data_IF_399129653364
#
_entry.id   IF_399129653364
#
_cell.length_a   1.000
_cell.length_b   1.000
_cell.length_c   1.000
_cell.angle_alpha   90.00
_cell.angle_beta   90.00
_cell.angle_gamma   90.00
#
_symmetry.space_group_name_H-M   'P 1'
#
loop_
_entity.id
_entity.type
_entity.pdbx_description
1 polymer ?
#
# COMPACT_ATOMS: atom_id res chain seq x y z
N UNK A 1 -20.53 -13.65 -28.66
CA UNK A 1 -19.90 -12.62 -27.57
C UNK A 1 -19.10 -12.51 -27.27
N UNK A 2 -18.45 -11.02 -27.67
CA UNK A 2 -17.01 -11.12 -27.27
C UNK A 2 -16.85 -10.88 -26.18
N UNK A 3 -15.31 -11.60 -25.63
CA UNK A 3 -15.73 -11.24 -24.02
C UNK A 3 -14.32 -10.56 -23.84
N UNK A 4 -14.43 -10.01 -22.50
CA UNK A 4 -13.57 -8.31 -21.92
C UNK A 4 -12.21 -8.29 -22.58
N UNK A 5 -11.43 -9.87 -22.89
CA UNK A 5 -9.93 -9.46 -23.11
C UNK A 5 -9.88 -8.86 -24.53
N UNK A 6 -10.47 -9.76 -25.42
CA UNK A 6 -11.14 -9.29 -26.75
C UNK A 6 -11.15 -7.69 -27.25
N UNK A 7 -11.68 -7.69 -26.08
CA UNK A 7 -12.16 -6.09 -26.05
C UNK A 7 -10.85 -4.63 -25.50
N UNK A 8 -9.91 -5.53 -25.13
CA UNK A 8 -8.99 -4.53 -24.49
C UNK A 8 -8.84 -3.94 -22.91
N UNK A 9 -10.00 -4.66 -22.42
CA UNK A 9 -10.23 -3.82 -21.36
C UNK A 9 -9.82 -4.66 -19.93
N UNK A 10 -8.82 -5.53 -19.91
CA UNK A 10 -8.58 -6.52 -19.19
C UNK A 10 -6.94 -6.92 -19.44
N UNK A 11 -6.02 -6.69 -18.79
CA UNK A 11 -5.00 -7.28 -18.97
C UNK A 11 -4.57 -8.75 -18.33
N UNK A 12 -4.50 -9.80 -18.78
CA UNK A 12 -4.35 -11.25 -18.13
C UNK A 12 -2.39 -11.54 -17.77
N UNK A 13 -2.75 -11.41 -16.38
CA UNK A 13 -0.61 -11.95 -16.74
C UNK A 13 -0.67 -13.22 -16.97
N UNK A 14 0.37 -14.09 -17.27
CA UNK A 14 1.06 -15.09 -17.85
C UNK A 14 0.73 -16.85 -16.43
N UNK A 15 -0.15 -15.74 -14.99
CA UNK A 15 0.40 -16.55 -13.98
C UNK A 15 -1.77 -16.31 -13.76
N UNK A 16 -2.26 -16.32 -14.30
CA UNK A 16 -3.88 -16.21 -14.42
C UNK A 16 -4.88 -14.93 -13.36
N UNK A 17 -3.87 -14.05 -13.20
CA UNK A 17 -3.90 -12.69 -12.87
C UNK A 17 -4.77 -12.02 -13.88
N UNK A 18 -5.81 -11.16 -13.08
CA UNK A 18 -6.03 -9.96 -14.32
C UNK A 18 -6.30 -8.28 -13.35
N UNK A 19 -5.61 -8.17 -14.41
CA UNK A 19 -5.36 -6.55 -14.24
C UNK A 19 -6.73 -5.65 -15.02
N UNK A 20 -7.08 -4.26 -14.37
CA UNK A 20 -8.11 -3.70 -15.22
C UNK A 20 -6.88 -2.47 -16.23
N UNK A 21 -7.54 -2.25 -17.00
CA UNK A 21 -6.06 -0.89 -17.54
C UNK A 21 -6.42 0.57 -16.61
N UNK A 22 -5.49 0.94 -15.88
CA UNK A 22 -5.76 1.96 -15.01
C UNK A 22 -6.80 2.95 -15.31
N UNK A 23 -6.87 3.48 -17.11
CA UNK A 23 -7.96 4.23 -17.50
C UNK A 23 -9.59 4.00 -17.01
N UNK A 24 -9.58 2.26 -17.18
CA UNK A 24 -11.05 2.37 -16.58
C UNK A 24 -11.52 1.87 -15.38
N UNK A 25 -10.51 1.90 -14.51
CA UNK A 25 -10.24 2.09 -12.87
C UNK A 25 -11.15 3.04 -12.31
N UNK A 26 -10.96 4.39 -12.72
CA UNK A 26 -11.58 5.80 -12.44
C UNK A 26 -13.14 5.62 -12.32
N UNK A 27 -13.48 5.13 -13.76
CA UNK A 27 -14.57 5.42 -14.39
C UNK A 27 -15.68 3.95 -13.38
N UNK A 28 -15.03 2.93 -13.59
CA UNK A 28 -16.00 1.84 -12.54
C UNK A 28 -16.01 1.80 -11.59
N UNK A 29 -14.86 2.73 -10.55
CA UNK A 29 -15.60 3.27 -9.21
C UNK A 29 -16.18 4.46 -9.14
N UNK A 30 -16.62 5.11 -10.05
CA UNK A 30 -16.98 6.51 -9.74
C UNK A 30 -18.85 6.31 -10.52
N UNK A 31 -18.96 5.23 -11.34
CA UNK A 31 -20.25 4.52 -11.55
C UNK A 31 -20.93 3.88 -10.13
N UNK A 32 -20.00 3.53 -9.54
CA UNK A 32 -20.33 2.32 -8.68
C UNK A 32 -21.19 2.91 -7.24
N UNK A 33 -22.29 2.46 -6.91
CA UNK A 33 -23.06 3.36 -5.48
C UNK A 33 -21.98 2.60 -4.53
N UNK A 34 -22.33 3.60 -3.40
CA UNK A 34 -21.51 4.13 -2.20
C UNK A 34 -21.67 2.60 -1.79
N UNK A 35 -22.82 2.48 -1.19
CA UNK A 35 -22.86 1.31 -0.85
C UNK A 35 -22.19 -0.46 -1.66
N UNK A 36 -22.59 -0.39 -2.65
CA UNK A 36 -21.59 -1.40 -3.37
C UNK A 36 -20.02 -1.39 -3.12
N UNK A 37 -19.50 -0.17 -3.29
CA UNK A 37 -18.25 0.20 -3.04
C UNK A 37 -17.85 -0.27 -1.83
N UNK A 38 -18.58 -0.28 -1.07
CA UNK A 38 -18.30 -0.81 0.61
C UNK A 38 -18.40 -2.06 0.78
N UNK A 39 -19.13 -2.81 0.00
CA UNK A 39 -19.57 -4.01 0.16
C UNK A 39 -18.39 -5.21 -0.28
N UNK A 40 -17.70 -4.51 -1.87
CA UNK A 40 -16.87 -4.95 -2.65
C UNK A 40 -15.57 -4.68 -1.87
N UNK A 41 -15.13 -3.78 -0.79
CA UNK A 41 -14.19 -3.22 -0.79
C UNK A 41 -13.97 -4.00 0.98
N UNK A 42 -15.25 -4.70 1.30
CA UNK A 42 -15.34 -5.01 2.51
C UNK A 42 -14.92 -7.49 1.84
N UNK A 43 -15.43 -7.28 1.03
CA UNK A 43 -15.10 -8.72 0.36
C UNK A 43 -13.56 -8.39 0.11
N UNK A 44 -12.90 -7.73 -0.68
CA UNK A 44 -11.36 -7.71 -1.14
C UNK A 44 -10.68 -7.96 0.43
N UNK A 45 -10.74 -6.56 1.26
CA UNK A 45 -10.14 -6.89 2.77
C UNK A 45 -10.43 -8.39 3.15
N UNK A 46 -11.68 -9.08 2.90
CA UNK A 46 -11.93 -10.52 3.45
C UNK A 46 -10.54 -11.91 2.84
N UNK A 47 -10.74 -11.52 1.10
CA UNK A 47 -9.75 -12.37 0.80
C UNK A 47 -8.49 -11.96 0.65
N UNK A 48 -8.00 -10.75 1.16
CA UNK A 48 -6.60 -10.16 1.33
C UNK A 48 -6.28 -10.82 2.57
N UNK A 49 -7.05 -10.47 3.39
CA UNK A 49 -6.33 -11.46 5.28
C UNK A 49 -6.30 -12.64 4.94
N UNK A 50 -7.32 -13.29 4.23
CA UNK A 50 -7.11 -15.03 4.13
C UNK A 50 -5.95 -15.50 3.57
N UNK A 51 -5.43 -14.52 2.48
CA UNK A 51 -4.41 -14.81 1.33
C UNK A 51 -3.10 -13.98 2.54
N UNK A 52 -2.86 -13.92 3.66
CA UNK A 52 -1.82 -13.25 4.76
C UNK A 52 -1.38 -12.13 3.87
N UNK A 53 -1.99 -11.25 3.24
CA UNK A 53 -1.66 -9.95 2.95
C UNK A 53 -2.35 -9.06 3.87
N UNK A 54 -1.80 -8.68 4.65
CA UNK A 54 -2.73 -7.75 5.73
C UNK A 54 -2.80 -6.34 5.61
N UNK A 55 -1.64 -6.04 4.85
CA UNK A 55 -1.28 -4.84 4.53
C UNK A 55 -2.71 -4.32 3.54
N UNK A 56 -2.93 -5.30 2.53
CA UNK A 56 -3.59 -4.40 1.24
C UNK A 56 -4.97 -5.06 1.86
N UNK A 57 -5.45 -6.05 3.01
CA UNK A 57 -6.61 -5.87 3.60
C UNK A 57 -7.23 -4.65 4.58
N UNK A 58 -6.05 -4.04 5.28
CA UNK A 58 -5.93 -3.12 6.12
C UNK A 58 -5.91 -1.54 5.11
N UNK A 59 -5.78 -1.67 3.74
CA UNK A 59 -5.95 -0.92 2.73
C UNK A 59 -7.39 -0.75 2.15
N UNK A 60 -8.27 -1.92 1.99
CA UNK A 60 -9.60 -2.09 1.58
C UNK A 60 -10.62 -1.45 2.50
N UNK A 61 -10.01 -1.71 3.94
CA UNK A 61 -11.03 -1.67 4.82
C UNK A 61 -11.01 -0.29 5.45
N UNK A 62 -10.04 1.09 5.18
CA UNK A 62 -10.02 2.14 5.21
C UNK A 62 -11.03 2.86 4.44
N UNK A 63 -11.94 2.25 3.54
CA UNK A 63 -12.71 2.65 2.52
C UNK A 63 -14.08 2.41 2.38
N UNK A 64 -14.14 1.07 4.06
CA UNK A 64 -15.43 0.98 4.78
C UNK A 64 -16.27 1.62 5.38
N UNK A 65 -17.20 2.03 6.31
CA UNK A 65 -18.06 2.47 7.15
C UNK A 65 -17.25 1.74 8.55
N UNK A 66 -16.60 1.02 8.92
CA UNK A 66 -15.98 0.86 10.00
C UNK A 66 -14.46 0.17 9.88
N UNK A 67 -14.13 1.97 10.38
CA UNK A 67 -12.14 2.25 10.51
C UNK A 67 -12.09 0.92 11.52
N UNK A 68 -12.72 1.10 12.89
CA UNK A 68 -12.28 0.11 13.99
C UNK A 68 -11.50 -1.34 13.41
N UNK A 69 -12.53 -1.92 11.73
CA UNK A 69 -11.97 -3.27 11.95
C UNK A 69 -10.30 -2.80 11.40
N UNK A 70 -10.23 -2.20 10.67
CA UNK A 70 -8.77 -1.81 10.00
C UNK A 70 -7.73 -1.52 11.48
N UNK A 71 -8.10 -0.88 12.38
CA UNK A 71 -7.37 -0.69 13.50
C UNK A 71 -7.03 -2.57 14.56
N UNK A 72 -8.02 -2.90 14.16
CA UNK A 72 -8.26 -3.90 15.00
C UNK A 72 -7.66 -5.49 14.17
N UNK A 73 -7.61 -5.41 12.94
CA UNK A 73 -6.55 -6.16 11.90
C UNK A 73 -5.10 -5.55 12.42
N UNK A 74 -4.71 -4.63 11.83
CA UNK A 74 -3.13 -4.25 12.44
C UNK A 74 -3.18 -4.29 13.45
N UNK A 75 -3.49 -3.95 14.91
CA UNK A 75 -2.93 -4.60 15.90
C UNK A 75 -2.16 -5.63 15.96
N UNK A 76 -3.07 -6.51 15.68
CA UNK A 76 -2.58 -8.36 15.31
C UNK A 76 -1.89 -8.58 14.31
N UNK A 77 -1.33 -7.89 13.56
CA UNK A 77 -0.65 -8.01 12.38
C UNK A 77 1.09 -7.34 12.27
N UNK A 78 0.59 -5.72 13.14
CA UNK A 78 1.67 -4.82 12.57
C UNK A 78 3.09 -5.23 12.79
N UNK A 79 3.73 -5.93 13.99
CA UNK A 79 5.20 -6.08 14.36
C UNK A 79 5.56 -7.14 12.90
N UNK A 80 4.52 -7.87 12.51
CA UNK A 80 5.27 -9.03 11.07
C UNK A 80 5.20 -8.60 9.78
N UNK A 81 3.95 -7.43 9.70
CA UNK A 81 4.09 -6.85 8.40
C UNK A 81 5.14 -5.90 8.50
N UNK A 82 5.28 -4.85 9.63
CA UNK A 82 6.51 -4.46 10.08
C UNK A 82 8.02 -4.61 9.46
N UNK A 83 8.20 -6.22 9.86
CA UNK A 83 9.07 -6.35 9.75
C UNK A 83 9.93 -7.39 8.35
N UNK A 84 7.69 -7.68 7.57
CA UNK A 84 8.32 -7.43 5.65
C UNK A 84 8.54 -6.80 5.02
N UNK A 85 9.11 -5.12 6.01
CA UNK A 85 8.88 -3.96 5.02
C UNK A 85 7.39 -3.29 4.65
N UNK A 86 6.66 -3.97 5.34
CA UNK A 86 5.30 -2.74 5.16
C UNK A 86 5.12 -1.94 5.88
N UNK A 87 6.22 -1.37 6.68
CA UNK A 87 5.61 0.03 7.25
C UNK A 87 5.18 1.43 6.71
N UNK A 88 6.21 1.33 5.52
CA UNK A 88 5.68 2.63 4.75
C UNK A 88 4.29 2.96 4.37
N UNK A 89 4.12 1.72 3.20
CA UNK A 89 3.00 1.93 2.55
C UNK A 89 1.29 1.57 3.77
N UNK A 90 1.86 1.41 5.28
CA UNK A 90 0.89 0.88 6.45
C UNK A 90 0.79 2.45 6.67
N UNK A 91 1.81 3.40 6.97
CA UNK A 91 1.92 4.36 7.29
C UNK A 91 0.88 5.50 6.41
N UNK A 92 0.72 5.33 4.77
CA UNK A 92 0.03 5.93 3.85
C UNK A 92 -1.60 5.64 4.07
N UNK A 93 -1.44 4.24 4.73
CA UNK A 93 -3.04 4.23 5.14
C UNK A 93 -3.56 4.56 6.10
N UNK A 94 -2.83 4.96 7.05
CA UNK A 94 -3.18 5.45 8.26
C UNK A 94 -3.54 6.98 8.45
N UNK A 95 -2.33 7.61 7.52
CA UNK A 95 -2.42 9.28 7.33
C UNK A 95 -3.55 9.38 6.84
N UNK A 96 -4.20 8.54 5.50
CA UNK A 96 -5.15 9.12 5.05
C UNK A 96 -6.37 8.81 6.04
N UNK A 97 -6.56 7.85 6.87
CA UNK A 97 -7.49 6.98 7.63
C UNK A 97 -7.31 8.62 8.69
N UNK A 98 -6.68 8.68 9.11
CA UNK A 98 -6.63 10.44 9.97
C UNK A 98 -7.17 11.45 9.49
N UNK A 99 -7.17 11.69 8.27
CA UNK A 99 -7.92 12.53 7.77
C UNK A 99 -9.09 12.38 7.27
N UNK A 100 -10.28 11.32 7.80
CA UNK A 100 -11.60 10.88 7.44
C UNK A 100 -12.45 11.70 9.06
N UNK A 101 -13.62 11.44 9.10
CA UNK A 101 -14.50 11.98 10.23
C UNK A 101 -14.49 10.74 11.11
N UNK A 102 -13.87 10.59 12.41
CA UNK A 102 -13.46 8.93 13.03
C UNK A 102 -14.04 9.76 14.22
N UNK A 103 -14.22 9.03 15.29
CA UNK A 103 -14.52 8.70 16.89
C UNK A 103 -12.92 9.33 16.81
N UNK A 104 -13.15 10.22 18.46
CA UNK A 104 -11.99 10.52 19.09
C UNK A 104 -10.88 9.52 19.60
N UNK A 105 -11.53 8.42 19.67
CA UNK A 105 -10.99 7.09 20.25
C UNK A 105 -9.96 6.42 18.91
N UNK A 106 -10.41 6.74 17.97
CA UNK A 106 -10.32 5.67 16.80
C UNK A 106 -8.84 6.87 16.18
N UNK A 107 -9.69 8.15 16.39
CA UNK A 107 -8.50 9.21 15.76
C UNK A 107 -7.06 8.91 16.64
N UNK A 108 -7.22 9.09 17.95
CA UNK A 108 -6.08 8.51 18.46
C UNK A 108 -5.68 6.96 18.50
N UNK A 109 -6.00 6.17 18.06
CA UNK A 109 -5.08 4.62 17.87
C UNK A 109 -4.52 4.89 16.54
N UNK A 110 -5.26 5.46 15.56
CA UNK A 110 -4.29 5.88 14.53
C UNK A 110 -3.12 6.90 14.89
N UNK A 111 -3.46 7.73 15.18
CA UNK A 111 -2.20 8.87 15.56
C UNK A 111 -1.18 7.91 16.06
N UNK A 112 -1.28 7.07 17.18
CA UNK A 112 -0.31 6.40 17.66
C UNK A 112 0.33 5.25 16.85
N UNK A 113 -0.72 4.41 15.91
CA UNK A 113 0.07 3.81 15.03
C UNK A 113 1.10 4.70 13.63
N UNK A 114 0.56 5.79 13.72
CA UNK A 114 1.44 6.72 12.84
C UNK A 114 3.09 7.09 13.38
N UNK A 115 2.90 7.71 14.78
CA UNK A 115 4.29 7.91 15.13
C UNK A 115 4.89 6.21 15.27
N UNK A 116 4.13 5.43 16.02
CA UNK A 116 4.96 3.92 16.20
C UNK A 116 5.86 3.67 14.58
N UNK A 117 4.92 3.75 13.33
CA UNK A 117 5.71 3.00 12.44
C UNK A 117 6.65 4.24 11.40
N UNK A 118 6.54 6.00 11.60
CA UNK A 118 7.44 6.64 11.34
C UNK A 118 8.61 6.20 11.94
N UNK A 119 8.61 5.81 13.36
CA UNK A 119 10.24 5.08 14.31
C UNK A 119 10.65 3.99 13.52
N UNK A 120 9.53 3.30 12.71
CA UNK A 120 10.59 1.92 12.61
C UNK A 120 11.13 2.14 11.01
N UNK A 121 9.98 3.06 10.60
CA UNK A 121 11.06 3.59 9.15
C UNK A 121 12.12 4.13 9.28
N UNK A 122 12.47 4.82 9.81
CA UNK A 122 13.84 5.91 10.32
C UNK A 122 14.80 4.89 10.91
N UNK A 123 14.46 3.46 11.20
CA UNK A 123 15.53 2.41 11.78
C UNK A 123 15.64 1.85 10.89
N UNK A 124 15.07 1.69 9.76
CA UNK A 124 15.47 0.59 8.77
C UNK A 124 16.45 1.75 7.79
N UNK A 125 16.36 3.36 8.18
CA UNK A 125 17.47 3.88 6.91
C UNK A 125 18.38 4.44 7.61
N UNK A 126 19.06 3.83 8.29
CA UNK A 126 20.14 3.58 9.19
C UNK A 126 21.40 2.69 8.60
N UNK A 127 22.24 3.37 7.71
CA UNK A 127 23.43 2.09 7.24
C UNK A 127 24.25 2.14 8.18
N UNK A 128 24.48 0.95 8.30
CA UNK A 128 25.59 0.61 9.55
C UNK A 128 26.86 1.59 9.27
N UNK A 129 27.65 1.28 10.26
CA UNK A 129 28.81 2.86 10.46
C UNK A 129 29.67 2.20 9.78
N UNK A 130 29.98 3.26 8.61
CA UNK A 130 31.05 3.21 7.42
C UNK A 130 32.24 3.11 8.54
N UNK A 131 33.06 1.95 8.70
CA UNK A 131 34.67 1.89 8.83
C UNK A 131 35.13 3.18 8.35
N UNK A 132 35.90 3.65 9.00
CA UNK A 132 36.37 5.14 8.60
C UNK A 132 37.45 4.18 7.55
N UNK A 133 37.10 4.22 5.90
CA UNK A 133 38.17 4.59 5.17
C UNK A 133 38.17 6.04 4.81
N UNK A 134 39.63 6.68 5.48
CA UNK A 134 40.51 7.37 5.09
C UNK A 134 40.61 7.17 3.23
N UNK A 135 40.18 7.95 2.60
CA UNK A 135 40.01 8.81 1.20
C UNK A 135 40.08 10.64 1.08
N UNK A 136 41.23 11.21 0.46
CA UNK A 136 41.28 12.73 1.04
C UNK A 136 40.41 12.81 -0.64
N UNK A 137 39.31 13.97 -0.66
CA UNK A 137 39.71 15.12 -1.92
C UNK A 137 38.74 15.06 -3.17
N UNK A 138 38.05 15.95 -3.33
CA UNK A 138 37.45 16.74 -4.39
C UNK A 138 35.90 16.42 -4.69
N UNK A 139 34.91 17.29 -4.29
CA UNK A 139 33.92 17.79 -4.69
C UNK A 139 33.29 17.12 -6.17
N UNK A 140 31.65 17.09 -5.83
CA UNK A 140 31.07 17.33 -6.60
C UNK A 140 29.47 17.60 -6.23
N UNK A 141 29.00 17.89 -5.38
CA UNK A 141 27.41 17.74 -5.27
C UNK A 141 26.58 17.76 -6.11
N UNK A 142 25.78 16.99 -6.38
CA UNK A 142 24.61 16.44 -7.68
C UNK A 142 23.56 16.07 -6.74
N UNK A 143 22.31 17.03 -6.28
CA UNK A 143 21.40 17.05 -6.13
C UNK A 143 20.32 16.30 -7.06
N UNK A 144 20.01 15.27 -6.77
CA UNK A 144 18.62 14.93 -7.50
C UNK A 144 17.86 13.71 -6.95
N UNK A 145 16.92 14.04 -6.94
CA UNK A 145 15.22 13.99 -6.26
C UNK A 145 14.92 12.23 -5.61
N UNK A 146 14.22 11.68 -4.79
CA UNK A 146 13.12 10.37 -5.13
C UNK A 146 12.96 10.04 -5.94
N UNK A 147 12.84 9.28 -6.72
CA UNK A 147 11.78 8.15 -7.59
C UNK A 147 10.91 8.04 -6.53
N UNK A 148 9.68 7.68 -7.14
CA UNK A 148 8.61 7.03 -6.11
C UNK A 148 8.76 5.32 -7.43
N UNK A 149 9.22 4.29 -6.48
CA UNK A 149 9.34 3.21 -6.60
C UNK A 149 7.89 2.34 -6.35
N UNK A 150 7.32 2.72 -7.51
CA UNK A 150 5.69 1.83 -7.49
C UNK A 150 5.31 1.85 -8.93
N UNK A 151 6.48 1.88 -10.12
CA UNK A 151 6.12 1.34 -11.78
C UNK A 151 7.27 0.27 -11.73
N UNK A 152 6.92 -1.05 -11.36
CA UNK A 152 7.50 -2.28 -12.03
C UNK A 152 7.45 -2.37 -13.25
N UNK A 153 8.52 -2.33 -14.15
CA UNK A 153 7.61 -2.08 -15.50
C UNK A 153 7.96 -3.50 -16.11
N UNK A 154 7.35 -4.09 -17.32
CA UNK A 154 7.43 -5.05 -17.92
C UNK A 154 8.78 -5.34 -19.01
N UNK A 155 9.33 -6.66 -19.06
CA UNK A 155 10.10 -7.25 -20.08
C UNK A 155 11.66 -7.11 -19.76
N UNK A 156 11.63 -8.79 -19.49
CA UNK A 156 13.05 -8.75 -20.15
C UNK A 156 12.90 -9.93 -21.27
N UNK A 157 12.97 -9.72 -22.37
CA UNK A 157 13.07 -10.90 -23.52
C UNK A 157 14.79 -11.53 -23.58
N UNK A 158 14.70 -12.86 -24.19
CA UNK A 158 15.81 -13.16 -24.54
C UNK A 158 16.29 -14.01 -23.57
N UNK A 159 16.19 -15.74 -24.22
CA UNK A 159 17.01 -16.42 -24.82
C UNK A 159 16.44 -17.71 -24.95
#
# INVERSE_FOLDING_TARGET
>A
MQTLHERHLLQLDQQGGVALLPAYREIIVATLPVDKAHQLHERAATIYAQRGRYTAAIYHLSYTVEPERAIGLWRTVQQREINRGQAYPALRIFQRLAQQPLSAKVHEQVRLFCSSLKKNILVMEMPLPRVCARFSSRRRCCKSRPMNCWEQSPMTKES
#
